data_IF_053971588371
#
_entry.id   IF_053971588371
#
_cell.length_a   1.000
_cell.length_b   1.000
_cell.length_c   1.000
_cell.angle_alpha   90.00
_cell.angle_beta   90.00
_cell.angle_gamma   90.00
#
_symmetry.space_group_name_H-M   'P 1'
#
loop_
_entity.id
_entity.type
_entity.pdbx_description
1 polymer ?
#
# COMPACT_ATOMS: atom_id res chain seq x y z
N UNK A 1 9.97 6.25 -0.71
CA UNK A 1 10.15 4.90 -0.10
C UNK A 1 9.75 4.95 1.37
N UNK A 2 8.57 4.49 1.69
CA UNK A 2 8.13 4.51 3.12
C UNK A 2 7.07 3.42 3.33
N UNK A 3 7.09 2.39 2.52
CA UNK A 3 6.09 1.30 2.68
C UNK A 3 5.94 0.95 4.16
N UNK A 4 4.88 1.38 4.78
CA UNK A 4 4.69 1.06 6.21
C UNK A 4 4.21 -0.39 6.36
N UNK A 5 3.61 -0.93 5.33
CA UNK A 5 3.13 -2.33 5.41
C UNK A 5 4.32 -3.28 5.59
N UNK A 6 5.49 -2.86 5.17
CA UNK A 6 6.67 -3.73 5.32
C UNK A 6 6.78 -4.22 6.76
N UNK A 7 6.45 -3.38 7.71
CA UNK A 7 6.54 -3.80 9.14
C UNK A 7 5.95 -5.21 9.30
N UNK A 8 4.84 -5.47 8.68
CA UNK A 8 4.22 -6.82 8.81
C UNK A 8 4.77 -7.75 7.72
N UNK A 9 5.09 -7.22 6.57
CA UNK A 9 5.63 -8.08 5.48
C UNK A 9 4.71 -8.03 4.26
N UNK A 10 4.09 -6.91 4.01
CA UNK A 10 3.19 -6.81 2.82
C UNK A 10 3.91 -6.03 1.71
N UNK A 11 3.44 -6.13 0.50
CA UNK A 11 4.11 -5.42 -0.63
C UNK A 11 3.80 -3.92 -0.58
N UNK A 12 3.79 -3.28 -1.72
CA UNK A 12 3.51 -1.82 -1.78
C UNK A 12 2.76 -1.50 -3.08
N UNK A 13 1.71 -0.73 -3.00
CA UNK A 13 0.93 -0.40 -4.21
C UNK A 13 1.70 0.60 -5.08
N UNK A 14 1.77 0.35 -6.36
CA UNK A 14 2.49 1.30 -7.26
C UNK A 14 1.61 2.53 -7.47
N UNK A 15 2.16 3.71 -7.30
CA UNK A 15 1.33 4.93 -7.47
C UNK A 15 0.14 4.86 -6.51
N UNK A 16 0.32 5.45 -5.36
CA UNK A 16 -0.71 5.46 -4.30
C UNK A 16 -1.80 6.49 -4.62
N UNK A 17 -1.45 7.55 -5.30
CA UNK A 17 -2.47 8.59 -5.63
C UNK A 17 -3.32 8.12 -6.82
N UNK A 18 -3.30 6.84 -7.12
CA UNK A 18 -4.12 6.34 -8.26
C UNK A 18 -4.52 4.89 -8.02
N UNK A 19 -4.43 4.42 -6.80
CA UNK A 19 -4.81 3.01 -6.52
C UNK A 19 -5.98 2.99 -5.53
N UNK A 20 -7.18 2.84 -6.03
CA UNK A 20 -8.36 2.81 -5.13
C UNK A 20 -8.04 1.93 -3.92
N UNK A 21 -8.06 2.50 -2.75
CA UNK A 21 -7.75 1.71 -1.53
C UNK A 21 -8.86 0.69 -1.27
N UNK A 22 -8.51 -0.56 -1.18
CA UNK A 22 -9.54 -1.59 -0.88
C UNK A 22 -9.31 -2.04 0.57
N UNK A 23 -8.13 -1.80 1.07
CA UNK A 23 -7.82 -2.18 2.47
C UNK A 23 -7.84 -0.93 3.34
N UNK A 24 -7.85 -1.11 4.62
CA UNK A 24 -7.84 0.05 5.54
C UNK A 24 -7.62 -0.47 6.96
N UNK A 25 -6.48 -0.20 7.51
CA UNK A 25 -6.20 -0.69 8.89
C UNK A 25 -5.24 0.27 9.60
N UNK A 26 -4.70 -0.13 10.72
CA UNK A 26 -3.75 0.76 11.43
C UNK A 26 -2.51 0.95 10.55
N UNK A 27 -2.45 0.23 9.46
CA UNK A 27 -1.29 0.35 8.54
C UNK A 27 -1.56 1.47 7.54
N UNK A 28 -2.65 2.15 7.71
CA UNK A 28 -3.00 3.25 6.77
C UNK A 28 -4.08 2.74 5.82
N UNK A 29 -3.85 2.88 4.55
CA UNK A 29 -4.83 2.40 3.55
C UNK A 29 -4.07 1.56 2.53
N UNK A 30 -4.68 0.54 1.99
CA UNK A 30 -3.96 -0.30 1.00
C UNK A 30 -4.74 -0.36 -0.30
N UNK A 31 -4.24 -1.14 -1.23
CA UNK A 31 -4.93 -1.31 -2.53
C UNK A 31 -4.81 -2.77 -2.95
N UNK A 32 -5.76 -3.28 -3.68
CA UNK A 32 -5.67 -4.71 -4.10
C UNK A 32 -5.37 -4.78 -5.59
N UNK A 33 -4.42 -5.59 -5.96
CA UNK A 33 -4.05 -5.72 -7.40
C UNK A 33 -3.50 -7.12 -7.66
N UNK A 34 -3.97 -7.77 -8.69
CA UNK A 34 -3.48 -9.14 -9.00
C UNK A 34 -3.92 -10.09 -7.89
N UNK A 35 -4.76 -9.64 -7.00
CA UNK A 35 -5.23 -10.52 -5.90
C UNK A 35 -4.19 -10.54 -4.78
N UNK A 36 -3.40 -9.51 -4.67
CA UNK A 36 -2.37 -9.47 -3.60
C UNK A 36 -2.42 -8.13 -2.87
N UNK A 37 -2.25 -8.15 -1.58
CA UNK A 37 -2.29 -6.90 -0.79
C UNK A 37 -1.01 -6.09 -0.94
N UNK A 38 -1.15 -4.80 -1.08
CA UNK A 38 0.04 -3.93 -1.21
C UNK A 38 -0.14 -2.73 -0.27
N UNK A 39 0.93 -2.25 0.29
CA UNK A 39 0.82 -1.10 1.24
C UNK A 39 0.81 0.22 0.47
N UNK A 40 -0.21 1.00 0.65
CA UNK A 40 -0.28 2.31 -0.06
C UNK A 40 0.38 3.38 0.80
N UNK A 41 1.42 3.98 0.30
CA UNK A 41 2.12 5.03 1.09
C UNK A 41 2.24 6.30 0.25
N UNK A 42 1.96 7.43 0.83
CA UNK A 42 2.05 8.70 0.07
C UNK A 42 3.52 9.04 -0.18
N UNK A 43 4.40 8.54 0.65
CA UNK A 43 5.85 8.82 0.46
C UNK A 43 6.45 7.75 -0.45
N UNK A 44 5.73 6.67 -0.66
CA UNK A 44 6.25 5.58 -1.53
C UNK A 44 6.19 6.03 -3.00
N UNK A 45 6.86 5.33 -3.87
CA UNK A 45 6.84 5.71 -5.31
C UNK A 45 7.90 6.78 -5.57
N UNK A 46 8.89 6.87 -4.72
CA UNK A 46 9.96 7.88 -4.92
C UNK A 46 11.23 7.20 -5.41
#
# INVERSE_FOLDING_TARGET
ASCWAQSQGYNCCNNPSSTKVEYTDASGQWGVQNGQWCGIDYSYGQ
#
